data_IF_989217440332
#
_entry.id   IF_989217440332
#
_cell.length_a   1.000
_cell.length_b   1.000
_cell.length_c   1.000
_cell.angle_alpha   90.00
_cell.angle_beta   90.00
_cell.angle_gamma   90.00
#
_symmetry.space_group_name_H-M   'P 1'
#
loop_
_entity.id
_entity.type
_entity.pdbx_description
1 polymer ?
#
# COMPACT_ATOMS: atom_id res chain seq x y z
N UNK A 1 17.07 7.75 -50.51
CA UNK A 1 17.22 6.66 -50.23
C UNK A 1 17.44 6.23 -49.04
N UNK A 2 16.45 6.06 -48.09
CA UNK A 2 16.60 5.78 -46.95
C UNK A 2 16.53 3.89 -46.51
N UNK A 3 17.61 3.99 -45.56
CA UNK A 3 17.77 2.68 -44.74
C UNK A 3 17.79 3.24 -43.18
N UNK A 4 16.68 3.18 -42.89
CA UNK A 4 16.60 3.68 -41.29
C UNK A 4 17.52 2.20 -40.63
N UNK A 5 18.52 2.73 -40.25
CA UNK A 5 19.14 1.61 -39.41
C UNK A 5 18.70 1.85 -37.68
N UNK A 6 17.21 0.70 -38.26
CA UNK A 6 16.48 0.42 -36.67
C UNK A 6 17.70 -0.55 -36.54
N UNK A 7 18.47 -0.54 -35.76
CA UNK A 7 19.83 -1.88 -35.29
C UNK A 7 18.51 -2.37 -34.06
N UNK A 8 18.62 -3.37 -34.44
CA UNK A 8 18.38 -4.72 -33.12
C UNK A 8 18.78 -3.95 -31.52
N UNK A 9 20.09 -3.53 -31.80
CA UNK A 9 20.57 -2.72 -30.33
C UNK A 9 19.89 -1.62 -29.82
N UNK A 10 18.95 -0.81 -30.39
CA UNK A 10 18.37 0.35 -30.19
C UNK A 10 17.12 -0.37 -29.47
N UNK A 11 16.19 -1.58 -29.83
CA UNK A 11 15.10 -1.77 -29.26
C UNK A 11 15.15 -2.62 -28.27
N UNK A 12 16.63 -3.47 -27.84
CA UNK A 12 17.18 -4.24 -26.43
C UNK A 12 17.72 -2.89 -26.32
N UNK A 13 18.02 -1.88 -25.95
CA UNK A 13 18.64 -1.13 -24.99
C UNK A 13 17.11 -0.16 -24.47
N UNK A 14 16.53 0.11 -25.29
CA UNK A 14 15.09 0.73 -25.24
C UNK A 14 14.29 0.03 -24.11
N UNK A 15 14.00 -1.38 -24.51
CA UNK A 15 13.49 -2.63 -23.68
C UNK A 15 14.13 -2.63 -22.16
N UNK A 16 15.53 -2.67 -22.11
CA UNK A 16 16.29 -2.72 -20.47
C UNK A 16 15.99 -1.58 -20.03
N UNK A 17 16.15 -0.19 -20.66
CA UNK A 17 15.40 0.80 -20.09
C UNK A 17 14.19 0.83 -19.31
N UNK A 18 13.75 0.50 -20.45
CA UNK A 18 12.17 0.50 -19.23
C UNK A 18 11.91 -0.30 -18.55
N UNK A 19 12.69 -1.86 -18.23
CA UNK A 19 12.47 -3.09 -17.43
C UNK A 19 13.32 -1.94 -16.34
N UNK A 20 14.36 -1.48 -16.32
CA UNK A 20 14.73 -0.46 -15.17
C UNK A 20 14.21 0.42 -14.86
N UNK A 21 13.70 0.78 -15.35
CA UNK A 21 12.39 2.31 -15.00
C UNK A 21 10.99 1.55 -13.91
N UNK A 22 10.80 0.61 -14.18
CA UNK A 22 9.57 -0.38 -14.09
C UNK A 22 10.16 -1.24 -12.64
N UNK A 23 11.36 -1.76 -12.91
CA UNK A 23 11.59 -2.16 -11.43
C UNK A 23 12.62 -1.01 -10.49
N UNK A 24 12.69 0.08 -10.98
CA UNK A 24 12.93 1.24 -9.73
C UNK A 24 11.50 1.82 -9.23
N UNK A 25 10.49 1.96 -9.82
CA UNK A 25 9.06 2.31 -9.43
C UNK A 25 8.85 1.18 -8.82
N UNK A 26 8.87 -0.48 -8.63
CA UNK A 26 8.12 -1.20 -7.65
C UNK A 26 9.37 -1.25 -6.37
N UNK A 27 10.39 -1.38 -6.74
CA UNK A 27 11.27 -1.15 -5.43
C UNK A 27 10.63 0.06 -4.84
N UNK A 28 10.75 1.32 -4.86
CA UNK A 28 9.97 2.36 -3.93
C UNK A 28 9.05 2.20 -4.08
N UNK A 29 7.90 1.56 -4.39
CA UNK A 29 6.68 1.48 -3.83
C UNK A 29 6.71 0.08 -2.90
N UNK A 30 7.79 -0.61 -3.31
CA UNK A 30 7.38 -1.64 -1.79
C UNK A 30 8.31 -1.14 -0.38
N UNK A 31 9.32 -0.19 -0.39
CA UNK A 31 9.86 0.57 0.55
C UNK A 31 8.19 1.68 0.96
N UNK A 32 8.10 2.04 0.33
CA UNK A 32 6.39 3.33 0.74
C UNK A 32 5.69 1.70 1.84
N UNK A 33 5.22 0.60 0.82
CA UNK A 33 4.63 0.00 1.58
C UNK A 33 5.03 -0.94 2.73
N UNK A 34 5.82 -1.05 2.59
CA UNK A 34 6.71 -1.43 4.29
C UNK A 34 6.92 -0.25 5.04
N UNK A 35 7.37 1.05 5.11
CA UNK A 35 7.13 2.04 5.87
C UNK A 35 5.49 2.01 6.32
N UNK A 36 4.49 1.70 5.47
CA UNK A 36 3.21 2.11 6.00
C UNK A 36 2.93 0.88 7.25
N UNK A 37 3.27 -0.31 6.50
CA UNK A 37 3.10 -1.81 7.56
C UNK A 37 3.77 -1.30 9.07
N UNK A 38 5.07 -0.67 9.36
CA UNK A 38 6.01 -0.35 10.35
C UNK A 38 5.65 0.98 10.98
N UNK A 39 4.64 1.92 10.48
CA UNK A 39 3.82 2.89 11.15
C UNK A 39 2.10 2.06 11.73
N UNK A 40 1.88 1.21 10.94
CA UNK A 40 0.29 0.72 11.86
C UNK A 40 0.91 -0.05 12.60
N UNK A 41 1.96 -1.06 12.47
CA UNK A 41 2.71 -2.29 13.73
C UNK A 41 3.49 -1.19 14.88
N UNK A 42 3.87 -0.35 14.66
CA UNK A 42 4.11 0.53 15.68
C UNK A 42 3.03 0.89 16.02
N UNK A 43 1.80 1.83 15.62
CA UNK A 43 0.61 2.60 16.51
C UNK A 43 -0.13 1.12 16.88
N UNK A 44 0.27 0.10 16.73
CA UNK A 44 -0.92 -1.47 17.27
C UNK A 44 -0.21 -1.36 18.42
N UNK A 45 1.24 -2.06 18.28
CA UNK A 45 2.08 -1.74 19.65
C UNK A 45 2.05 -1.01 20.54
N UNK A 46 2.27 0.14 20.35
CA UNK A 46 2.06 1.41 20.93
C UNK A 46 0.96 1.38 21.73
N UNK A 47 -0.64 1.24 21.54
CA UNK A 47 -2.05 1.32 21.76
C UNK A 47 -2.16 -0.46 22.16
N UNK A 48 -1.27 -1.83 22.31
CA UNK A 48 -1.95 -2.69 22.83
C UNK A 48 -2.10 -2.46 24.33
N UNK A 49 -1.69 -1.83 25.22
CA UNK A 49 -1.81 -1.57 26.72
C UNK A 49 -3.35 -1.37 27.05
N UNK A 50 -3.62 -0.62 26.14
CA UNK A 50 -4.95 0.41 25.98
C UNK A 50 -5.77 -0.57 25.46
N UNK A 51 -5.93 -1.61 24.23
CA UNK A 51 -6.36 -2.52 24.07
C UNK A 51 -6.79 -3.81 24.36
N UNK A 52 -5.82 -4.03 25.17
CA UNK A 52 -5.70 -5.14 26.45
C UNK A 52 -6.83 -4.44 27.65
N UNK A 53 -6.75 -3.54 28.28
CA UNK A 53 -7.26 -2.73 29.20
C UNK A 53 -8.95 -3.00 28.56
N UNK A 54 -9.25 -2.40 27.60
CA UNK A 54 -10.37 -2.15 26.89
C UNK A 54 -11.02 -3.51 26.71
N UNK A 55 -10.55 -4.64 26.28
CA UNK A 55 -11.11 -5.58 25.92
C UNK A 55 -11.24 -6.36 27.29
N UNK A 56 -10.56 -6.50 28.56
CA UNK A 56 -11.08 -6.37 29.98
C UNK A 56 -12.15 -5.80 30.66
N UNK A 57 -12.16 -5.06 29.74
CA UNK A 57 -13.83 -4.23 30.94
C UNK A 57 -14.72 -5.24 30.56
N UNK A 58 -16.07 -5.53 30.71
CA UNK A 58 -17.16 -6.02 30.84
C UNK A 58 -17.86 -5.14 29.86
N UNK A 59 -18.57 -6.00 28.97
CA UNK A 59 -19.34 -5.47 27.67
C UNK A 59 -19.84 -4.37 28.15
N UNK A 60 -19.47 -3.61 27.01
CA UNK A 60 -20.00 -1.69 27.64
C UNK A 60 -20.60 -1.43 25.89
N UNK A 61 -21.87 -0.34 25.47
CA UNK A 61 -22.23 -0.20 24.18
C UNK A 61 -21.24 0.49 23.65
N UNK A 62 -20.38 1.64 24.62
CA UNK A 62 -19.65 2.32 23.95
C UNK A 62 -18.39 1.53 23.03
N UNK A 63 -17.92 0.38 24.00
CA UNK A 63 -16.95 -0.46 23.42
C UNK A 63 -16.96 -1.09 22.08
N UNK A 64 -18.68 -1.42 21.98
CA UNK A 64 -19.61 -2.17 20.34
C UNK A 64 -19.31 -1.01 19.74
N UNK A 65 -19.62 0.20 20.23
CA UNK A 65 -19.79 1.72 19.57
C UNK A 65 -18.33 1.77 18.61
N UNK A 66 -17.51 1.88 19.67
CA UNK A 66 -15.75 1.87 19.22
C UNK A 66 -15.59 1.23 18.42
N UNK A 67 -15.32 -0.04 18.50
CA UNK A 67 -14.95 -1.07 17.91
C UNK A 67 -15.46 -1.38 16.63
N UNK A 68 -17.06 -1.11 16.17
CA UNK A 68 -17.88 -0.34 15.32
C UNK A 68 -17.67 0.75 14.23
N UNK A 69 -16.72 1.57 14.61
CA UNK A 69 -16.60 2.63 14.25
C UNK A 69 -15.47 2.11 13.21
N UNK A 70 -14.10 1.76 14.25
CA UNK A 70 -13.38 1.50 13.61
C UNK A 70 -13.17 0.69 12.68
N UNK A 71 -14.12 -0.80 12.40
CA UNK A 71 -14.13 -1.42 10.83
C UNK A 71 -14.79 -0.96 10.11
N UNK A 72 -15.87 0.47 10.34
CA UNK A 72 -16.42 0.98 9.17
C UNK A 72 -14.91 1.72 8.64
N UNK A 73 -14.14 2.66 9.68
CA UNK A 73 -12.99 3.42 8.87
C UNK A 73 -11.97 2.74 8.18
N UNK A 74 -11.38 1.56 8.33
CA UNK A 74 -10.58 0.31 8.02
C UNK A 74 -11.17 0.10 6.52
N UNK A 75 -12.60 -0.17 6.75
CA UNK A 75 -13.43 -0.86 5.24
C UNK A 75 -13.63 0.31 4.25
N UNK A 76 -13.66 2.09 4.72
CA UNK A 76 -13.90 2.94 3.42
C UNK A 76 -12.27 3.06 3.08
N UNK A 77 -11.01 2.90 3.99
CA UNK A 77 -9.43 3.47 3.80
C UNK A 77 -9.69 2.31 2.77
N UNK A 78 -9.67 0.96 3.08
CA UNK A 78 -9.23 -0.34 2.10
C UNK A 78 -9.40 -0.09 1.19
N UNK A 79 -11.14 0.41 0.48
CA UNK A 79 -11.76 0.69 -0.53
C UNK A 79 -11.19 1.83 -1.39
N UNK A 80 -10.76 2.79 -0.58
CA UNK A 80 -9.90 4.12 -0.98
C UNK A 80 -8.99 4.00 -1.74
N UNK A 81 -7.82 2.86 -1.19
CA UNK A 81 -6.52 2.24 -1.72
C UNK A 81 -6.87 1.78 -2.48
N UNK A 82 -7.95 0.54 -2.77
CA UNK A 82 -8.86 -0.24 -3.94
C UNK A 82 -8.67 0.51 -4.87
N UNK A 83 -9.33 1.82 -4.72
CA UNK A 83 -10.18 2.64 -6.11
C UNK A 83 -8.36 3.21 -6.44
N UNK A 84 -7.55 3.63 -5.69
CA UNK A 84 -6.11 4.06 -5.99
C UNK A 84 -5.59 3.25 -6.68
N UNK A 85 -5.23 1.80 -6.52
CA UNK A 85 -4.45 0.91 -7.18
C UNK A 85 -5.76 1.09 -8.67
N UNK A 86 -6.57 0.33 -8.49
CA UNK A 86 -7.77 0.64 -10.15
C UNK A 86 -7.58 2.24 -10.34
N UNK A 87 -7.44 2.85 -9.92
CA UNK A 87 -7.32 4.11 -11.04
C UNK A 87 -5.50 4.26 -11.58
N UNK A 88 -4.95 4.10 -10.89
CA UNK A 88 -3.32 3.94 -11.26
C UNK A 88 -3.11 2.48 -12.71
N UNK A 89 -4.27 1.79 -12.89
CA UNK A 89 -4.27 0.38 -13.73
C UNK A 89 -4.74 0.86 -14.85
N UNK A 90 -5.26 1.75 -15.29
CA UNK A 90 -6.03 2.31 -15.99
C UNK A 90 -5.49 3.04 -16.75
#
# INVERSE_FOLDING_TARGET
>A
MDTMATKPNDVRLTILMRLREELHVKIAFAEQLLNLIHRFTHRVSSCRPEIIKVGSLPDHPIIDCGLQTVEMMTRADMRNDNNLMLARNK
#
